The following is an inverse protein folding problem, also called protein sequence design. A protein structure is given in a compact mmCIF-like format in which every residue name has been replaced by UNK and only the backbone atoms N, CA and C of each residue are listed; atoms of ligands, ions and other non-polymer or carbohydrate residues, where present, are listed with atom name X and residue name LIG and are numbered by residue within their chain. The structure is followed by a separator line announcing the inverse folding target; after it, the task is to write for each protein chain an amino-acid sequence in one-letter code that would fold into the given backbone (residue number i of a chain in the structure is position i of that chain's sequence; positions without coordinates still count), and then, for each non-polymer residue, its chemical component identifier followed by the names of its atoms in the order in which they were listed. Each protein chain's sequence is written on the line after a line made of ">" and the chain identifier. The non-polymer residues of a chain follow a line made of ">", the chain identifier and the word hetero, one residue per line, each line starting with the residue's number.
data_IF_235679796071
#
_entry.id   IF_235679796071
#
_cell.length_a   1.000
_cell.length_b   1.000
_cell.length_c   1.000
_cell.angle_alpha   90.00
_cell.angle_beta   90.00
_cell.angle_gamma   90.00
#
_symmetry.space_group_name_H-M   'P 1'
#
loop_
_entity.id
_entity.type
_entity.pdbx_description
1 polymer ?
#
# COMPACT_ATOMS: atom_id res chain seq x y z
N UNK A 1 -12.40 3.28 -28.99
CA UNK A 1 -12.84 2.88 -27.33
C UNK A 1 -11.40 1.95 -26.97
N UNK A 2 -10.42 1.54 -27.68
CA UNK A 2 -9.51 1.34 -27.00
C UNK A 2 -8.20 2.25 -26.67
N UNK A 3 -8.16 3.55 -26.65
CA UNK A 3 -7.30 4.24 -26.33
C UNK A 3 -7.41 4.65 -24.70
N UNK A 4 -8.66 5.06 -24.41
CA UNK A 4 -8.78 5.06 -22.74
C UNK A 4 -8.43 4.15 -22.06
N UNK A 5 -8.22 2.60 -22.84
CA UNK A 5 -8.69 1.43 -22.02
C UNK A 5 -6.63 1.52 -21.69
N UNK A 6 -6.07 2.00 -22.46
CA UNK A 6 -4.78 2.06 -22.82
C UNK A 6 -4.09 2.90 -21.40
N UNK A 7 -4.77 3.79 -21.83
CA UNK A 7 -4.48 5.13 -20.60
C UNK A 7 -5.07 4.71 -19.16
N UNK A 8 -5.76 4.03 -18.93
CA UNK A 8 -6.85 3.58 -17.60
C UNK A 8 -5.61 2.75 -16.89
N UNK A 9 -4.78 1.67 -17.70
CA UNK A 9 -4.21 0.93 -17.17
C UNK A 9 -2.73 1.27 -17.39
N UNK A 10 -2.42 1.99 -18.12
CA UNK A 10 -0.97 2.95 -17.51
C UNK A 10 -0.91 4.00 -16.31
N UNK A 11 -1.99 4.60 -16.22
CA UNK A 11 -2.48 5.34 -14.55
C UNK A 11 -2.66 4.38 -13.81
N UNK A 12 -3.10 3.37 -13.82
CA UNK A 12 -3.07 2.45 -12.29
C UNK A 12 -1.65 2.07 -11.93
N UNK A 13 -1.04 1.90 -12.98
CA UNK A 13 0.30 0.88 -13.08
C UNK A 13 1.57 2.24 -12.34
N UNK A 14 1.09 4.14 -13.09
CA UNK A 14 1.99 4.78 -12.59
C UNK A 14 1.45 4.59 -11.18
N UNK A 15 0.21 5.15 -10.39
CA UNK A 15 -0.10 5.23 -9.42
C UNK A 15 0.40 4.54 -8.23
N UNK A 16 -0.41 3.05 -8.80
CA UNK A 16 0.55 1.70 -8.23
C UNK A 16 1.75 2.30 -7.41
N UNK A 17 2.60 1.85 -8.54
CA UNK A 17 4.10 2.64 -8.27
C UNK A 17 4.58 3.10 -7.51
N UNK A 18 3.98 4.87 -7.81
CA UNK A 18 3.89 6.37 -7.10
C UNK A 18 3.27 5.80 -5.33
N UNK A 19 2.64 5.29 -5.21
CA UNK A 19 1.93 5.05 -3.94
C UNK A 19 2.35 3.95 -3.19
N UNK A 20 3.06 2.67 -3.69
CA UNK A 20 3.76 1.92 -3.30
C UNK A 20 5.43 2.33 -2.68
N UNK A 21 5.63 3.27 -4.02
CA UNK A 21 7.26 4.13 -3.48
C UNK A 21 6.87 5.17 -2.64
N UNK A 22 5.73 5.83 -2.42
CA UNK A 22 5.35 6.97 -1.19
C UNK A 22 5.45 6.32 0.18
N UNK A 23 4.67 5.05 0.10
CA UNK A 23 4.98 4.29 1.17
C UNK A 23 5.81 3.77 1.86
N UNK A 24 6.82 3.33 0.94
CA UNK A 24 8.19 3.32 1.43
C UNK A 24 9.24 4.14 2.06
N UNK A 25 8.96 5.44 1.32
CA UNK A 25 9.85 6.44 1.21
C UNK A 25 9.16 7.04 2.65
N UNK A 26 8.18 6.39 3.12
CA UNK A 26 7.55 7.13 4.51
C UNK A 26 8.24 6.21 5.89
N UNK A 27 7.74 5.22 5.42
CA UNK A 27 8.99 4.32 6.36
C UNK A 27 10.12 4.82 6.72
N UNK A 28 10.68 5.03 5.91
CA UNK A 28 11.97 5.58 5.39
C UNK A 28 12.18 6.82 6.49
N UNK A 29 11.45 7.68 6.00
CA UNK A 29 11.68 9.05 6.91
C UNK A 29 11.26 8.53 8.04
N UNK A 30 10.31 7.90 8.14
CA UNK A 30 9.99 7.54 10.17
C UNK A 30 10.64 7.44 10.61
N UNK A 31 11.49 6.85 10.01
CA UNK A 31 12.50 5.67 10.98
C UNK A 31 13.94 6.44 11.03
N UNK A 32 14.29 7.33 10.18
CA UNK A 32 15.40 8.42 10.06
C UNK A 32 14.91 9.63 11.23
N UNK A 33 13.41 9.94 11.50
CA UNK A 33 13.23 10.88 12.67
C UNK A 33 13.29 10.33 13.81
N UNK A 34 13.33 8.84 13.95
CA UNK A 34 13.36 7.96 15.17
C UNK A 34 14.75 7.87 15.99
N UNK A 35 15.60 8.15 14.99
CA UNK A 35 17.23 8.40 15.08
C UNK A 35 17.68 6.38 14.49
N UNK A 36 16.99 6.04 14.10
CA UNK A 36 17.16 4.49 13.11
C UNK A 36 17.35 4.82 11.96
N UNK A 37 19.17 4.42 11.17
CA UNK A 37 19.12 4.55 9.79
C UNK A 37 18.48 3.22 9.30
N UNK A 38 18.13 3.24 8.12
CA UNK A 38 17.63 2.45 7.50
C UNK A 38 17.79 2.68 6.28
N UNK A 39 17.09 1.69 5.18
CA UNK A 39 17.68 1.10 3.18
C UNK A 39 16.55 1.12 3.44
N UNK A 40 15.82 2.21 2.05
CA UNK A 40 14.41 1.81 1.15
C UNK A 40 14.48 1.36 -0.16
N UNK A 41 14.48 0.16 -0.32
CA UNK A 41 13.67 0.06 -2.03
C UNK A 41 12.75 0.72 -2.73
N UNK A 42 12.04 -0.12 -3.55
CA UNK A 42 11.37 0.57 -3.90
C UNK A 42 9.93 -0.03 -3.43
N UNK A 43 10.19 -1.01 -2.94
CA UNK A 43 8.92 -2.21 -2.28
C UNK A 43 9.81 -2.59 -1.10
N UNK A 44 10.33 -2.57 -0.22
CA UNK A 44 11.21 -3.24 0.36
C UNK A 44 12.42 -2.13 1.68
N UNK A 45 12.28 -2.23 2.97
CA UNK A 45 12.75 -1.62 4.17
C UNK A 45 13.89 -2.73 4.56
N UNK A 46 14.87 -2.20 4.59
CA UNK A 46 15.90 -3.05 5.03
C UNK A 46 17.33 -2.24 6.17
N UNK A 47 18.40 -2.92 5.93
CA UNK A 47 19.57 -2.97 6.25
C UNK A 47 20.26 -1.53 5.85
N UNK A 48 20.27 -0.71 6.17
CA UNK A 48 20.90 0.69 5.47
C UNK A 48 21.97 -0.15 4.82
N UNK A 49 23.08 -0.83 5.04
CA UNK A 49 24.23 -1.44 4.96
C UNK A 49 24.47 -2.10 3.25
N UNK A 50 23.04 -2.71 3.05
CA UNK A 50 23.01 -3.78 1.93
C UNK A 50 21.98 -2.80 1.07
N UNK A 51 22.23 -4.07 -0.18
CA UNK A 51 21.21 -3.06 -1.33
C UNK A 51 19.94 -4.22 -0.91
N UNK A 52 18.79 -3.55 -1.67
CA UNK A 52 17.42 -4.46 -1.45
C UNK A 52 17.37 -5.67 -1.79
N UNK A 53 18.49 -5.67 -2.96
CA UNK A 53 18.59 -7.37 -3.59
C UNK A 53 19.20 -8.70 -2.99
N UNK A 54 20.19 -7.91 -1.85
CA UNK A 54 21.29 -8.62 -1.29
C UNK A 54 21.16 -9.60 -0.35
N UNK A 55 20.90 -10.63 -0.28
CA UNK A 55 20.23 -12.16 0.85
C UNK A 55 20.83 -11.21 2.21
N UNK A 56 19.72 -11.32 2.95
CA UNK A 56 19.90 -10.93 4.21
C UNK A 56 19.42 -9.20 4.81
N UNK A 57 19.18 -8.66 3.42
CA UNK A 57 18.69 -7.40 3.06
C UNK A 57 17.78 -6.43 4.24
N UNK A 58 17.05 -7.50 4.82
CA UNK A 58 16.29 -7.72 6.43
C UNK A 58 16.73 -8.31 7.66
N UNK A 59 17.76 -9.08 7.49
CA UNK A 59 18.11 -9.85 8.25
C UNK A 59 19.02 -8.72 9.03
N UNK A 60 19.08 -9.18 10.53
CA UNK A 60 19.24 -8.06 11.74
C UNK A 60 18.58 -6.67 11.49
N UNK A 61 17.45 -6.23 11.24
CA UNK A 61 16.39 -5.09 11.08
C UNK A 61 15.77 -5.51 12.45
N UNK A 62 16.46 -5.24 13.50
CA UNK A 62 15.66 -4.66 15.28
C UNK A 62 15.24 -3.27 14.87
N UNK A 63 14.35 -3.24 13.84
CA UNK A 63 13.30 -2.82 13.70
C UNK A 63 12.61 -2.55 15.51
N UNK A 64 13.66 -1.41 16.34
CA UNK A 64 13.25 -1.82 18.23
C UNK A 64 11.64 -1.08 17.64
N UNK A 65 10.96 -1.83 18.42
CA UNK A 65 9.68 -2.05 18.89
C UNK A 65 8.60 -0.90 19.16
N UNK A 66 9.05 0.18 19.14
CA UNK A 66 8.70 1.51 19.81
C UNK A 66 8.08 2.40 18.53
N UNK A 67 7.78 1.99 17.21
CA UNK A 67 7.52 2.70 16.42
C UNK A 67 5.61 2.47 16.34
N UNK A 68 5.39 3.16 17.27
CA UNK A 68 3.78 3.70 17.29
C UNK A 68 3.99 4.76 16.09
N UNK A 69 4.99 5.36 15.51
CA UNK A 69 5.01 6.98 14.29
C UNK A 69 5.53 6.23 12.97
N UNK A 70 5.21 5.18 12.41
CA UNK A 70 5.22 4.60 11.36
C UNK A 70 3.73 5.25 10.47
N UNK A 71 4.28 6.06 10.12
CA UNK A 71 2.96 6.74 8.97
C UNK A 71 2.95 6.21 7.79
N UNK A 72 3.63 5.52 7.20
CA UNK A 72 3.14 4.44 6.12
C UNK A 72 1.82 4.39 5.96
N UNK A 73 1.23 3.31 6.93
CA UNK A 73 -0.10 2.39 7.07
C UNK A 73 -1.56 3.95 6.79
N UNK A 74 -1.04 5.09 7.67
CA UNK A 74 -2.08 6.12 7.67
C UNK A 74 -2.00 6.82 6.40
N UNK A 75 -0.61 7.26 6.17
CA UNK A 75 -0.55 7.71 4.64
C UNK A 75 -2.25 6.95 3.83
N UNK A 76 -1.43 5.48 3.12
CA UNK A 76 -2.16 4.95 1.79
C UNK A 76 -3.70 4.55 2.67
N UNK A 77 -3.74 5.01 3.62
CA UNK A 77 -5.19 4.52 4.46
C UNK A 77 -5.90 5.89 4.48
N UNK A 78 -5.35 7.07 4.65
CA UNK A 78 -5.52 8.95 4.74
C UNK A 78 -5.65 8.75 3.00
N UNK A 79 -5.18 8.26 2.12
CA UNK A 79 -5.30 8.83 0.56
C UNK A 79 -6.89 7.64 -0.01
N UNK A 80 -6.80 6.79 0.74
CA UNK A 80 -7.93 5.36 0.09
C UNK A 80 -9.00 6.28 0.76
N UNK A 81 -9.31 7.28 1.70
CA UNK A 81 -10.59 7.80 2.18
C UNK A 81 -10.67 8.69 1.38
N UNK A 82 -9.55 10.09 1.71
CA UNK A 82 -9.77 10.96 0.91
C UNK A 82 -10.39 11.18 -0.38
N UNK A 83 -9.56 10.20 -0.94
CA UNK A 83 -10.07 10.00 -2.92
C UNK A 83 -10.86 8.99 -3.20
N UNK A 84 -11.55 7.84 -2.30
CA UNK A 84 -13.02 7.38 -2.43
C UNK A 84 -14.09 8.56 -1.79
N UNK A 85 -14.38 9.43 -0.60
CA UNK A 85 -14.92 10.43 -0.51
C UNK A 85 -15.27 11.52 -1.89
N UNK A 86 -14.08 11.94 -2.16
CA UNK A 86 -14.00 12.48 -3.51
C UNK A 86 -14.51 12.23 -4.85
N UNK A 87 -14.08 10.80 -5.15
CA UNK A 87 -14.48 10.03 -6.08
C UNK A 87 -16.18 9.89 -6.00
N UNK A 88 -16.77 9.56 -5.20
CA UNK A 88 -18.11 9.24 -5.03
C UNK A 88 -18.93 10.92 -4.08
N UNK A 89 -18.41 11.63 -3.99
CA UNK A 89 -18.78 12.91 -3.69
C UNK A 89 -18.83 14.32 -4.96
N UNK A 90 -18.08 14.21 -5.33
CA UNK A 90 -17.97 15.29 -6.62
C UNK A 90 -18.48 14.60 -8.02
N UNK A 91 -18.84 15.74 -8.93
CA UNK A 91 -19.09 15.47 -10.31
C UNK A 91 -17.90 15.90 -10.95
N UNK A 92 -17.20 15.36 -11.89
CA UNK A 92 -16.04 15.12 -12.63
C UNK A 92 -16.28 15.55 -14.02
N UNK A 93 -15.82 17.26 -14.52
CA UNK A 93 -16.38 17.35 -15.96
C UNK A 93 -15.22 17.49 -16.98
N UNK A 94 -13.50 16.99 -16.24
CA UNK A 94 -12.67 16.28 -16.76
C UNK A 94 -13.01 14.79 -16.76
N UNK A 95 -12.94 13.78 -17.66
CA UNK A 95 -12.95 12.07 -17.74
C UNK A 95 -11.45 11.77 -17.07
N UNK A 96 -9.99 12.62 -17.58
CA UNK A 96 -9.01 12.48 -17.14
C UNK A 96 -8.64 12.24 -15.61
N UNK A 97 -8.99 13.32 -14.94
CA UNK A 97 -9.37 13.67 -13.66
C UNK A 97 -10.01 12.41 -13.15
N UNK A 98 -11.02 12.19 -13.29
CA UNK A 98 -11.64 10.99 -13.00
C UNK A 98 -11.40 9.82 -12.65
N UNK A 99 -10.81 9.66 -14.14
CA UNK A 99 -9.91 8.34 -13.66
C UNK A 99 -8.41 8.30 -12.34
N UNK A 100 -7.61 9.91 -12.95
CA UNK A 100 -6.72 9.77 -11.58
C UNK A 100 -7.33 9.07 -10.77
N UNK A 101 -8.46 9.93 -10.15
CA UNK A 101 -8.78 9.88 -9.02
C UNK A 101 -9.52 8.67 -8.51
N UNK A 102 -10.23 8.05 -9.28
CA UNK A 102 -10.38 6.72 -9.02
C UNK A 102 -9.25 5.42 -9.02
N UNK A 103 -8.39 5.65 -9.90
CA UNK A 103 -7.25 4.65 -9.55
C UNK A 103 -6.32 5.24 -8.12
N UNK A 104 -6.17 6.31 -7.80
CA UNK A 104 -5.71 7.07 -6.65
C UNK A 104 -6.82 5.88 -5.30
N UNK A 105 -7.79 5.96 -5.27
CA UNK A 105 -8.99 5.55 -4.56
C UNK A 105 -8.46 4.14 -4.46
N UNK A 106 -8.83 3.50 -5.69
CA UNK A 106 -8.72 1.87 -5.67
C UNK A 106 -7.29 1.22 -5.34
N UNK A 107 -5.73 2.43 -5.92
CA UNK A 107 -4.91 1.38 -5.89
C UNK A 107 -4.19 1.72 -4.47
N UNK A 108 -4.83 2.69 -3.59
CA UNK A 108 -4.56 2.81 -2.04
C UNK A 108 -5.61 1.49 -1.18
N UNK A 109 -6.55 1.66 -1.85
CA UNK A 109 -7.46 0.77 -0.86
C UNK A 109 -7.04 -0.88 -1.08
N UNK A 110 -6.58 -1.19 -2.06
CA UNK A 110 -6.06 -2.24 -2.71
C UNK A 110 -4.78 -2.81 -2.25
N UNK A 111 -3.77 -1.58 -2.12
CA UNK A 111 -2.45 -1.85 -1.38
C UNK A 111 -2.23 -2.68 -0.02
N UNK A 112 -3.53 -2.19 0.70
CA UNK A 112 -3.98 -3.10 2.20
C UNK A 112 -4.49 -4.20 2.16
N UNK A 113 -5.61 -4.60 1.44
CA UNK A 113 -5.93 -5.38 0.98
C UNK A 113 -5.04 -6.41 1.02
N UNK A 114 -4.45 -6.51 0.04
CA UNK A 114 -3.10 -7.29 -0.71
C UNK A 114 -2.31 -7.69 0.90
N UNK A 115 -2.03 -6.66 1.52
CA UNK A 115 -0.61 -6.77 2.39
C UNK A 115 -1.48 -7.63 3.61
N UNK A 116 -2.83 -7.30 3.85
CA UNK A 116 -3.35 -8.11 4.95
C UNK A 116 -3.50 -10.13 4.42
N UNK A 117 -4.03 -9.96 3.16
CA UNK A 117 -4.34 -11.10 2.88
C UNK A 117 -2.94 -11.78 1.85
N UNK A 118 -2.36 -11.15 1.75
CA UNK A 118 -0.69 -11.54 1.98
C UNK A 118 -0.18 -12.35 3.18
N UNK A 119 -0.80 -11.68 4.52
CA UNK A 119 -0.14 -11.89 5.41
C UNK A 119 -0.93 -13.36 6.23
N UNK A 120 -2.29 -13.13 5.70
CA UNK A 120 -3.02 -14.85 6.24
C UNK A 120 -2.62 -16.08 5.17
N UNK A 121 -2.45 -15.63 3.89
CA UNK A 121 -2.49 -16.46 3.01
C UNK A 121 -0.95 -17.00 3.20
N UNK A 122 -0.09 -16.65 3.17
CA UNK A 122 1.61 -16.95 2.97
C UNK A 122 1.71 -17.80 4.03
N UNK A 123 1.71 -17.88 5.46
CA UNK A 123 2.19 -18.47 6.37
C UNK A 123 1.06 -20.11 6.02
N UNK A 124 0.55 -20.25 5.57
CA UNK A 124 -0.83 -21.30 4.98
C UNK A 124 0.32 -22.21 4.14
N UNK A 125 0.68 -21.14 3.08
CA UNK A 125 1.33 -21.75 1.73
C UNK A 125 2.65 -22.35 1.78
N UNK A 126 3.28 -21.20 2.62
CA UNK A 126 4.87 -21.41 2.71
C UNK A 126 5.69 -21.69 3.81
N UNK A 127 4.40 -21.76 5.06
CA UNK A 127 4.70 -21.92 6.30
C UNK A 127 5.95 -20.61 7.14
N UNK A 128 5.90 -19.64 6.39
CA UNK A 128 6.55 -18.45 6.73
C UNK A 128 5.53 -17.42 7.28
N UNK A 129 5.87 -16.89 8.57
CA UNK A 129 4.66 -15.75 8.53
C UNK A 129 5.66 -14.51 8.28
N UNK A 130 4.21 -13.69 7.74
CA UNK A 130 4.49 -11.96 6.54
C UNK A 130 4.16 -11.41 7.69
N UNK A 131 5.50 -10.85 8.74
CA UNK A 131 5.21 -9.00 9.41
C UNK A 131 4.67 -8.52 8.74
N UNK A 132 3.07 -7.89 8.84
CA UNK A 132 2.65 -6.46 8.35
C UNK A 132 2.93 -5.51 8.98
N UNK A 133 3.20 -3.96 8.19
CA UNK A 133 3.22 -2.76 8.80
C UNK A 133 1.96 -2.63 10.52
N UNK A 134 1.26 -2.65 10.30
CA UNK A 134 -0.18 -2.82 10.88
C UNK A 134 0.10 -3.90 12.53
N UNK A 135 0.93 -4.76 11.83
CA UNK A 135 0.68 -5.76 13.40
C UNK A 135 2.08 -5.24 14.10
N UNK A 136 3.09 -4.37 13.53
CA UNK A 136 4.31 -3.69 14.36
C UNK A 136 3.43 -2.35 15.01
N UNK A 137 2.69 -1.79 14.70
CA UNK A 137 1.64 -1.13 15.35
C UNK A 137 1.07 -1.02 16.48
N UNK A 138 0.40 -2.61 15.93
CA UNK A 138 -0.13 -3.41 17.13
C UNK A 138 0.82 -3.61 18.27
N UNK A 139 2.03 -4.44 17.87
CA UNK A 139 3.04 -5.03 19.29
C UNK A 139 3.18 -3.47 19.60
N UNK A 140 3.65 -2.29 19.39
CA UNK A 140 3.73 -0.95 19.81
C UNK A 140 2.87 -0.52 20.66
N UNK A 141 1.44 -0.83 20.29
CA UNK A 141 0.49 -0.19 21.06
C UNK A 141 0.04 -1.36 22.68
N UNK A 142 0.63 -2.91 22.45
CA UNK A 142 0.23 -3.75 23.34
C UNK A 142 1.78 -3.52 24.36
N UNK A 143 3.05 -3.25 23.84
CA UNK A 143 4.03 -2.68 24.68
C UNK A 143 3.86 -1.43 25.33
N UNK A 144 3.21 -0.34 25.00
CA UNK A 144 2.75 0.99 25.62
C UNK A 144 1.47 0.90 26.87
N UNK A 145 0.52 -0.26 26.46
CA UNK A 145 -0.46 0.13 27.35
C UNK A 145 -0.57 -1.70 28.37
N UNK A 146 0.32 -2.25 27.84
CA UNK A 146 0.42 -3.86 28.55
C UNK A 146 -1.09 -4.40 28.13
N UNK A 147 -1.91 -3.50 27.33
CA UNK A 147 -2.91 -4.85 26.92
C UNK A 147 -3.27 -5.83 25.68
N UNK A 148 -3.02 -6.95 25.72
CA UNK A 148 -2.50 -7.69 24.44
C UNK A 148 -3.91 -7.95 23.49
N UNK A 149 -5.01 -7.48 23.99
CA UNK A 149 -5.99 -6.94 23.02
C UNK A 149 -5.67 -6.10 21.85
N UNK A 150 -5.23 -5.17 21.55
CA UNK A 150 -4.72 -4.12 21.08
C UNK A 150 -4.08 -4.66 19.61
N UNK A 151 -3.10 -6.17 19.89
CA UNK A 151 -2.30 -6.61 18.96
C UNK A 151 -3.18 -6.25 17.43
N UNK A 152 -4.10 -6.55 17.27
CA UNK A 152 -4.69 -7.15 15.99
C UNK A 152 -5.18 -5.97 15.64
N UNK A 153 -5.31 -5.07 16.62
CA UNK A 153 -7.08 -3.79 16.32
C UNK A 153 -6.66 -2.84 15.20
N UNK A 154 -4.79 -2.79 14.31
CA UNK A 154 -4.88 -1.57 13.74
C UNK A 154 -4.73 -2.61 12.80
N UNK A 155 -4.67 -3.92 12.24
CA UNK A 155 -4.92 -4.84 11.28
C UNK A 155 -6.40 -4.82 10.91
N UNK A 156 -7.17 -4.78 11.86
CA UNK A 156 -8.30 -4.79 11.56
C UNK A 156 -9.30 -3.80 10.99
N UNK A 157 -9.06 -2.67 11.85
CA UNK A 157 -9.64 -1.34 11.04
C UNK A 157 -8.80 -0.95 9.76
N UNK A 158 -7.41 -1.20 9.44
CA UNK A 158 -6.55 -1.17 8.00
C UNK A 158 -8.04 -1.76 7.42
N UNK A 159 -7.65 -3.11 7.08
CA UNK A 159 -8.50 -4.05 6.31
C UNK A 159 -10.37 -3.46 6.20
N UNK A 160 -10.84 -3.51 7.24
CA UNK A 160 -11.95 -2.49 7.52
C UNK A 160 -12.25 -1.60 6.46
N UNK A 161 -11.58 -0.39 6.74
CA UNK A 161 -11.92 1.14 6.09
C UNK A 161 -11.22 0.19 4.91
N UNK A 162 -10.09 -0.32 4.43
CA UNK A 162 -9.83 -0.27 2.83
C UNK A 162 -10.41 -1.32 2.14
N UNK A 163 -11.44 -2.20 3.18
CA UNK A 163 -13.02 -2.93 2.18
C UNK A 163 -13.91 -2.29 2.16
N UNK A 164 -14.64 -0.97 3.06
CA UNK A 164 -15.64 -0.44 3.23
C UNK A 164 -14.92 0.78 1.64
N UNK A 165 -14.05 1.87 1.54
CA UNK A 165 -13.37 1.95 0.25
C UNK A 165 -13.80 1.13 -0.93
N UNK A 166 -13.02 0.45 -0.88
CA UNK A 166 -13.41 -0.24 -2.31
C UNK A 166 -14.41 -0.69 -2.92
N UNK A 167 -15.65 -1.58 -1.62
CA UNK A 167 -16.68 -1.53 -2.12
C UNK A 167 -17.81 -0.73 -2.51
N UNK A 168 -17.32 0.60 -1.92
CA UNK A 168 -18.29 1.95 -1.74
C UNK A 168 -18.06 2.46 -3.55
N UNK A 169 -16.67 2.36 -4.01
CA UNK A 169 -16.31 2.87 -4.93
C UNK A 169 -16.65 2.03 -5.92
N UNK A 170 -16.69 0.17 -6.21
CA UNK A 170 -17.19 -0.37 -6.86
C UNK A 170 -18.71 -0.37 -7.07
N UNK A 171 -19.55 -0.14 -5.85
CA UNK A 171 -21.12 -0.18 -5.94
C UNK A 171 -21.14 1.24 -6.70
N UNK A 172 -20.24 2.24 -6.71
CA UNK A 172 -20.72 3.62 -7.24
C UNK A 172 -20.41 3.25 -8.91
N UNK A 173 -19.20 2.45 -9.11
CA UNK A 173 -19.00 2.16 -10.42
C UNK A 173 -20.24 1.30 -11.28
N UNK A 174 -20.62 -0.09 -10.40
CA UNK A 174 -21.60 -0.35 -11.13
C UNK A 174 -23.50 0.55 -11.34
N UNK A 175 -23.39 1.54 -10.29
CA UNK A 175 -24.59 2.37 -10.10
C UNK A 175 -24.83 3.01 -11.37
N UNK A 176 -22.98 3.94 -12.05
CA UNK A 176 -23.17 4.75 -13.48
C UNK A 176 -23.85 4.03 -14.40
N UNK A 177 -23.99 2.74 -14.50
CA UNK A 177 -24.18 1.78 -15.87
C UNK A 177 -23.40 2.46 -16.65
N UNK A 178 -22.06 2.11 -16.74
CA UNK A 178 -21.01 2.13 -17.85
C UNK A 178 -20.93 0.78 -18.11
N UNK A 179 -21.47 0.88 -19.63
CA UNK A 179 -20.93 -1.12 -19.99
C UNK A 179 -19.76 -1.71 -19.52
N UNK A 180 -18.66 -0.67 -19.60
CA UNK A 180 -17.11 -1.36 -20.31
C UNK A 180 -16.91 -1.10 -18.52
N UNK A 181 -17.21 -1.32 -17.54
CA UNK A 181 -17.25 -1.07 -16.06
C UNK A 181 -15.95 -2.50 -15.29
N UNK A 182 -16.44 -3.75 -15.99
CA UNK A 182 -16.10 -4.63 -16.07
C UNK A 182 -14.76 -4.56 -16.56
N UNK A 183 -14.19 -4.11 -17.93
CA UNK A 183 -13.00 -4.10 -18.77
C UNK A 183 -12.07 -3.56 -17.71
N UNK A 184 -12.66 -2.42 -17.15
CA UNK A 184 -12.10 -1.09 -16.25
C UNK A 184 -11.59 -1.89 -14.95
N UNK A 185 -11.98 -2.45 -14.17
CA UNK A 185 -11.97 -3.52 -12.90
C UNK A 185 -10.61 -4.71 -13.71
N UNK A 186 -10.97 -5.31 -14.59
CA UNK A 186 -10.50 -6.61 -15.12
C UNK A 186 -8.46 -5.95 -15.14
N UNK A 187 -8.93 -4.57 -16.53
CA UNK A 187 -7.49 -3.93 -16.27
C UNK A 187 -6.59 -3.45 -15.03
N UNK A 188 -7.71 -3.11 -14.38
CA UNK A 188 -7.02 -2.10 -12.88
C UNK A 188 -6.47 -3.76 -12.06
N UNK A 189 -7.13 -4.69 -12.55
CA UNK A 189 -6.35 -6.07 -11.28
C UNK A 189 -4.78 -6.45 -12.46
N UNK A 190 -4.87 -6.49 -13.58
CA UNK A 190 -3.86 -6.46 -14.59
C UNK A 190 -3.07 -5.58 -14.36
N UNK A 191 -3.61 -4.02 -13.83
CA UNK A 191 -2.22 -3.27 -13.60
C UNK A 191 -1.26 -3.20 -12.45
N UNK A 192 -2.32 -3.57 -11.70
CA UNK A 192 -1.82 -4.77 -10.09
C UNK A 192 -0.78 -5.36 -9.83
N UNK A 193 -1.38 -6.43 -11.15
CA UNK A 193 -0.27 -7.37 -11.48
C UNK A 193 1.39 -7.31 -11.73
N UNK A 194 0.88 -6.28 -12.57
CA UNK A 194 2.40 -5.81 -13.46
C UNK A 194 2.63 -4.82 -12.64
N UNK A 195 2.25 -4.15 -11.74
CA UNK A 195 2.82 -3.28 -11.26
C UNK A 195 3.85 -4.08 -9.97
N UNK A 196 3.44 -4.81 -9.46
CA UNK A 196 3.94 -5.79 -8.42
C UNK A 196 5.26 -6.95 -8.93
N UNK A 197 5.26 -7.01 -10.38
CA UNK A 197 6.13 -7.24 -11.27
C UNK A 197 7.41 -5.98 -11.55
N UNK A 198 6.79 -4.88 -11.91
CA UNK A 198 7.64 -3.63 -11.96
C UNK A 198 8.64 -3.21 -11.24
N UNK A 199 7.58 -3.27 -9.65
CA UNK A 199 8.11 -2.84 -8.65
C UNK A 199 9.10 -3.65 -7.86
N UNK A 200 9.34 -4.99 -8.25
CA UNK A 200 10.27 -5.99 -7.94
C UNK A 200 11.43 -5.88 -8.33
N UNK A 201 11.24 -5.46 -10.15
CA UNK A 201 12.33 -5.11 -11.00
C UNK A 201 12.94 -3.80 -10.70
N UNK A 202 12.38 -3.03 -9.45
CA UNK A 202 12.45 -1.73 -8.98
C UNK A 202 13.51 -1.78 -8.01
N UNK A 203 13.75 -2.14 -7.32
CA UNK A 203 13.88 -3.04 -5.92
C UNK A 203 15.83 -3.24 -6.45
N UNK A 204 15.79 -3.55 -7.58
CA UNK A 204 17.42 -3.64 -7.70
C UNK A 204 18.12 -2.73 -8.12
N UNK A 205 17.51 -1.34 -8.61
CA UNK A 205 17.81 -0.30 -8.88
C UNK A 205 18.05 1.25 -8.04
N UNK A 206 16.69 1.11 -7.13
CA UNK A 206 16.31 2.10 -6.53
C UNK A 206 16.61 1.64 -5.11
N UNK A 207 17.78 2.51 -4.71
CA UNK A 207 17.81 2.87 -3.13
C UNK A 207 17.91 3.61 -2.86
N UNK A 208 17.18 4.09 -1.50
CA UNK A 208 17.51 5.35 -0.59
C UNK A 208 18.22 5.07 1.05
N UNK A 209 19.06 5.96 1.34
CA UNK A 209 19.18 5.30 2.91
C UNK A 209 18.71 6.92 3.46
N UNK A 210 18.47 6.40 4.19
CA UNK A 210 17.68 7.28 5.60
C UNK A 210 18.63 7.52 6.89
N UNK A 211 19.65 8.28 6.98
CA UNK A 211 20.48 8.05 8.04
C UNK A 211 19.63 9.23 8.84
N UNK A 212 19.99 8.73 10.52
CA UNK A 212 19.79 9.49 11.68
C UNK A 212 20.87 10.55 11.75
#
# INVERSE_FOLDING_TARGET
>A
MSKRKYIWFAICNIIFLLSTFLHECIHGFSMARLGQSVSTGFRRIGNVYLYPRDSGFRMNLDLDIKTLMDFSVLLTLTLAVIFTLLFCKIRFKNPFTKMIILALALCNSCLRIIAWGASLLLPVFVGQSVRIDELNTGTALVTATGNPSLLYVPAILSVFISLLCFIKLLMRLRRSRDEGYKNFIFLFFMALISSFIISNILDNYIRINWIA
#
